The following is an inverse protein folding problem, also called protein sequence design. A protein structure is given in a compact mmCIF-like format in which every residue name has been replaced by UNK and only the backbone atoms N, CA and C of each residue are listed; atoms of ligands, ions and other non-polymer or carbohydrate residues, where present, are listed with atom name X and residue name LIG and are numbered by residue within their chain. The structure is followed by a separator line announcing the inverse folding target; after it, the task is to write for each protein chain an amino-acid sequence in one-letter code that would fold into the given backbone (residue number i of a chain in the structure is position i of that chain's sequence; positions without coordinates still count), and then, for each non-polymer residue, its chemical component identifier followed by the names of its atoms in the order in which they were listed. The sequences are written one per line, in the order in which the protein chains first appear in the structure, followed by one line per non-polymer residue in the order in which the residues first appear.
data_IF_992993670737
#
_entry.id   IF_992993670737
#
_cell.length_a   1.000
_cell.length_b   1.000
_cell.length_c   1.000
_cell.angle_alpha   90.00
_cell.angle_beta   90.00
_cell.angle_gamma   90.00
#
_symmetry.space_group_name_H-M   'P 1'
#
loop_
_entity.id
_entity.type
_entity.pdbx_description
1 polymer ?
#
# COMPACT_ATOMS: atom_id res chain seq x y z
N UNK A 1 -11.97 12.10 88.94
CA UNK A 1 -10.15 12.14 89.04
C UNK A 1 -9.24 11.34 87.79
N UNK A 2 -8.49 11.66 87.24
CA UNK A 2 -7.38 11.15 86.28
C UNK A 2 -8.13 10.78 84.94
N UNK A 3 -7.69 11.12 84.10
CA UNK A 3 -6.47 11.33 83.32
C UNK A 3 -5.61 9.89 82.45
N UNK A 4 -5.48 10.20 81.02
CA UNK A 4 -4.33 9.90 80.13
C UNK A 4 -4.85 8.44 79.42
N UNK A 5 -3.95 9.11 77.85
CA UNK A 5 -2.94 8.08 76.84
C UNK A 5 -4.37 8.12 76.00
N UNK A 6 -4.53 8.77 74.46
CA UNK A 6 -3.03 8.70 73.99
C UNK A 6 -3.00 8.10 72.55
N UNK A 7 -3.23 7.97 71.55
CA UNK A 7 -3.20 7.35 70.48
C UNK A 7 -2.73 8.23 69.42
N UNK A 8 -1.24 8.14 68.59
CA UNK A 8 -1.38 9.15 67.30
C UNK A 8 -1.40 7.97 66.25
N UNK A 9 -1.36 8.11 65.24
CA UNK A 9 -1.26 7.82 63.59
C UNK A 9 -2.26 7.24 63.11
N UNK A 10 -2.56 8.01 61.69
CA UNK A 10 -3.19 7.28 60.59
C UNK A 10 -3.18 8.33 59.12
N UNK A 11 -2.53 8.18 58.85
CA UNK A 11 -1.71 8.79 57.23
C UNK A 11 -0.77 7.57 56.77
N UNK A 12 -1.63 6.46 55.75
CA UNK A 12 -1.53 5.88 54.91
C UNK A 12 -1.60 6.16 53.64
N UNK A 13 -0.48 7.32 53.28
CA UNK A 13 -1.11 7.51 51.70
C UNK A 13 -0.94 6.18 50.61
N UNK A 14 -2.47 5.45 50.26
CA UNK A 14 -2.27 4.35 49.15
C UNK A 14 -2.44 5.31 47.92
N UNK A 15 -0.85 4.72 47.12
CA UNK A 15 -0.73 5.73 45.92
C UNK A 15 -1.23 4.39 45.14
N UNK A 16 -1.91 5.14 44.52
CA UNK A 16 -2.96 4.41 43.76
C UNK A 16 -1.91 4.69 42.09
N UNK A 17 -1.66 3.52 41.77
CA UNK A 17 -0.96 3.28 40.71
C UNK A 17 -1.84 2.60 39.49
N UNK A 18 -2.38 3.83 38.66
CA UNK A 18 -2.80 3.64 37.85
C UNK A 18 -2.39 2.92 36.50
N UNK A 19 -2.85 1.96 35.94
CA UNK A 19 -2.48 0.96 34.90
C UNK A 19 -2.27 1.52 33.66
N UNK A 20 -1.11 1.94 33.21
CA UNK A 20 -0.65 2.75 31.86
C UNK A 20 -1.81 1.99 30.95
N UNK A 21 -2.92 2.15 30.14
CA UNK A 21 -2.78 1.80 28.45
C UNK A 21 -1.88 1.89 27.94
N UNK A 22 -1.17 0.60 27.62
CA UNK A 22 -0.52 0.72 26.56
C UNK A 22 -1.33 0.50 25.34
N UNK A 23 -1.69 1.75 24.51
CA UNK A 23 -2.39 1.93 23.05
C UNK A 23 -1.12 0.98 22.19
N UNK A 24 -1.66 -0.11 21.82
CA UNK A 24 -0.92 -1.29 20.83
C UNK A 24 -1.50 -0.43 19.68
N UNK A 25 -0.05 -0.13 19.23
CA UNK A 25 0.02 0.87 17.93
C UNK A 25 -0.47 -0.49 16.76
N UNK A 26 -1.49 -0.46 15.92
CA UNK A 26 -1.96 -1.92 14.99
C UNK A 26 -1.18 -1.58 13.88
N UNK A 27 -0.26 -2.34 14.12
CA UNK A 27 0.26 -3.24 12.90
C UNK A 27 -1.09 -3.80 12.29
N UNK A 28 -0.96 -3.13 11.08
CA UNK A 28 -1.87 -4.11 9.71
C UNK A 28 -1.12 -5.31 9.60
N UNK A 29 -1.51 -6.31 10.10
CA UNK A 29 -1.55 -7.54 9.47
C UNK A 29 -0.84 -7.97 8.40
N UNK A 30 -0.24 -8.51 8.17
CA UNK A 30 0.64 -9.03 6.94
C UNK A 30 -0.71 -10.02 6.05
N UNK A 31 -1.59 -10.08 5.37
CA UNK A 31 -2.74 -10.51 4.30
C UNK A 31 -1.56 -11.31 3.27
N UNK A 32 -0.82 -11.15 3.00
CA UNK A 32 0.61 -11.55 1.94
C UNK A 32 -0.03 -11.02 0.40
N UNK A 33 -0.67 -10.31 0.01
CA UNK A 33 -1.47 -9.56 -0.42
C UNK A 33 -0.06 -7.98 -0.84
N UNK A 34 -0.02 -7.87 -2.07
CA UNK A 34 0.43 -6.44 -2.72
C UNK A 34 -0.87 -5.63 -3.59
N UNK A 35 -1.32 -5.03 -2.79
CA UNK A 35 -2.53 -4.02 -3.91
C UNK A 35 -1.96 -3.28 -4.63
N UNK A 36 -2.05 -3.07 -6.07
CA UNK A 36 -1.98 -1.97 -6.67
C UNK A 36 -3.14 -1.36 -7.56
N UNK A 37 -3.58 -0.55 -6.92
CA UNK A 37 -4.76 0.51 -7.31
C UNK A 37 -4.27 1.73 -8.29
N UNK A 38 -5.12 1.38 -9.81
CA UNK A 38 -4.97 2.77 -10.80
C UNK A 38 -5.95 3.80 -9.45
N UNK A 39 -5.06 4.55 -8.94
CA UNK A 39 -5.52 5.61 -8.29
C UNK A 39 -6.12 6.86 -9.20
N UNK A 40 -5.00 7.26 -10.09
CA UNK A 40 -5.81 8.55 -10.89
C UNK A 40 -5.33 8.70 -12.34
N UNK A 41 -6.15 9.10 -13.28
CA UNK A 41 -5.58 9.63 -14.52
C UNK A 41 -5.93 11.06 -14.61
N UNK A 42 -4.66 11.83 -15.67
CA UNK A 42 -4.43 13.14 -15.45
C UNK A 42 -4.10 13.61 -16.66
N UNK A 43 -4.31 14.34 -17.11
CA UNK A 43 -4.48 14.66 -18.98
C UNK A 43 -2.65 15.95 -18.95
N UNK A 44 -1.76 15.56 -19.98
CA UNK A 44 -1.13 15.98 -20.14
C UNK A 44 -1.21 16.62 -21.61
N UNK A 45 -0.43 17.58 -22.52
CA UNK A 45 -0.11 17.77 -23.83
C UNK A 45 -0.23 16.68 -24.47
N UNK A 46 0.81 15.45 -24.21
CA UNK A 46 0.99 14.79 -25.43
C UNK A 46 0.65 13.46 -24.49
N UNK A 47 0.55 13.43 -23.51
CA UNK A 47 0.19 12.06 -22.72
C UNK A 47 -0.83 12.14 -21.67
N UNK A 48 -0.91 10.75 -20.99
CA UNK A 48 -1.42 10.63 -19.65
C UNK A 48 -1.04 10.32 -18.93
N UNK A 49 -0.66 10.70 -17.71
CA UNK A 49 -0.26 10.58 -16.40
C UNK A 49 -1.31 9.49 -15.66
N UNK A 50 -0.84 8.76 -15.73
CA UNK A 50 -1.13 7.45 -14.15
C UNK A 50 -0.65 7.45 -13.07
N UNK A 51 -1.43 7.65 -11.88
CA UNK A 51 -1.19 7.53 -10.54
C UNK A 51 -1.29 5.85 -10.13
N UNK A 52 -0.21 5.21 -9.96
CA UNK A 52 -0.46 3.98 -9.02
C UNK A 52 -0.08 3.54 -7.57
N UNK A 53 -1.06 3.24 -7.03
CA UNK A 53 -0.87 3.11 -5.49
C UNK A 53 -0.79 1.73 -4.87
N UNK A 54 0.67 1.67 -4.46
CA UNK A 54 1.07 0.30 -4.11
C UNK A 54 1.05 -0.17 -2.55
N UNK A 55 0.08 -0.94 -1.95
CA UNK A 55 0.38 -1.04 -0.39
C UNK A 55 1.10 -2.80 -0.79
N UNK A 56 1.88 -2.81 0.22
CA UNK A 56 2.30 -3.92 0.15
C UNK A 56 2.18 -4.21 2.20
N UNK A 57 1.59 -5.68 1.80
CA UNK A 57 0.89 -6.40 2.89
C UNK A 57 1.47 -7.39 3.03
N UNK A 58 2.24 -7.79 2.21
CA UNK A 58 3.29 -9.03 1.38
C UNK A 58 3.93 -9.60 3.11
N UNK A 59 4.61 -9.02 3.89
CA UNK A 59 5.19 -8.75 4.79
C UNK A 59 6.56 -8.87 4.66
N UNK A 60 7.15 -8.69 2.97
CA UNK A 60 8.40 -9.07 2.50
C UNK A 60 8.55 -7.59 1.72
N UNK A 61 10.04 -6.92 1.90
CA UNK A 61 10.37 -5.70 1.40
C UNK A 61 10.60 -6.37 -0.34
N UNK A 62 10.47 -5.78 -1.26
CA UNK A 62 10.29 -5.67 -2.83
C UNK A 62 11.52 -4.53 -3.39
N UNK A 63 12.67 -5.07 -3.39
CA UNK A 63 13.99 -4.42 -4.22
C UNK A 63 13.92 -4.12 -5.76
N UNK A 64 13.41 -5.35 -6.32
CA UNK A 64 13.06 -4.96 -7.43
C UNK A 64 11.48 -5.80 -7.64
N UNK A 65 10.70 -4.57 -8.52
CA UNK A 65 9.62 -4.72 -9.01
C UNK A 65 9.28 -4.40 -10.18
N UNK A 66 8.93 -4.65 -11.95
CA UNK A 66 9.04 -4.24 -12.93
C UNK A 66 6.72 -5.02 -12.96
N UNK A 67 6.37 -3.96 -12.55
CA UNK A 67 4.96 -4.34 -13.44
C UNK A 67 4.68 -4.05 -15.44
N UNK A 68 3.90 -4.77 -16.04
CA UNK A 68 3.67 -5.35 -17.20
C UNK A 68 2.90 -4.79 -17.19
N UNK A 69 2.01 -3.52 -17.58
CA UNK A 69 1.31 -3.18 -17.79
C UNK A 69 0.67 -2.92 -18.98
N UNK A 70 -0.28 -3.69 -19.97
CA UNK A 70 -1.07 -3.17 -21.22
C UNK A 70 -2.32 -2.19 -21.18
N UNK A 71 -2.66 -1.44 -21.80
CA UNK A 71 -3.91 0.08 -21.29
C UNK A 71 -4.73 -0.11 -22.95
N UNK A 72 -5.20 -0.78 -23.07
CA UNK A 72 -6.40 -0.71 -24.15
C UNK A 72 -7.22 0.49 -24.34
N UNK A 73 -7.84 0.87 -25.42
CA UNK A 73 -8.52 2.12 -25.69
C UNK A 73 -9.73 2.01 -25.49
N UNK A 74 -10.75 2.18 -25.91
CA UNK A 74 -12.25 2.41 -25.58
C UNK A 74 -13.07 1.31 -26.22
N UNK A 75 -12.27 1.01 -27.38
CA UNK A 75 -12.75 -0.56 -28.53
C UNK A 75 -11.72 -1.37 -28.06
N UNK A 76 -11.31 -1.70 -27.33
CA UNK A 76 -10.66 -3.11 -25.98
C UNK A 76 -9.31 -3.37 -27.31
N UNK A 77 -8.79 -1.86 -28.12
CA UNK A 77 -7.61 -2.09 -28.79
C UNK A 77 -6.26 -2.09 -27.99
N UNK A 78 -5.25 -2.32 -28.08
CA UNK A 78 -4.15 -2.31 -27.32
C UNK A 78 -3.77 -1.01 -28.11
N UNK A 79 -3.49 -0.11 -27.15
CA UNK A 79 -2.99 1.49 -27.34
C UNK A 79 -1.38 1.26 -26.97
N UNK A 80 -0.93 0.80 -25.76
CA UNK A 80 0.19 1.00 -25.18
C UNK A 80 0.36 -0.36 -24.50
N UNK A 81 1.59 -0.90 -24.50
CA UNK A 81 2.35 -1.52 -23.03
C UNK A 81 3.73 -0.91 -22.68
N UNK A 82 3.19 -1.07 -21.31
CA UNK A 82 4.44 -0.45 -20.59
C UNK A 82 4.90 -1.32 -19.42
N UNK A 83 6.04 -1.06 -19.06
CA UNK A 83 6.89 -1.56 -17.97
C UNK A 83 7.01 -0.32 -16.58
N UNK A 84 6.33 -0.51 -15.71
CA UNK A 84 6.47 0.44 -14.78
C UNK A 84 7.34 -0.30 -13.35
N UNK A 85 8.20 0.74 -13.20
CA UNK A 85 9.18 0.71 -11.57
C UNK A 85 8.17 0.99 -10.75
N UNK A 86 7.90 -0.38 -10.09
CA UNK A 86 7.14 -0.75 -8.59
C UNK A 86 7.68 -0.62 -7.70
N UNK A 87 9.37 -0.83 -7.50
CA UNK A 87 10.30 -1.00 -6.91
C UNK A 87 11.07 0.15 -6.56
N UNK A 88 11.36 0.36 -5.04
CA UNK A 88 10.70 -0.10 -3.97
C UNK A 88 9.85 -0.15 -3.17
N UNK A 89 9.79 -1.01 -2.67
CA UNK A 89 8.11 -1.39 -1.82
C UNK A 89 8.58 -1.91 -0.70
N UNK A 90 8.59 -1.13 0.80
CA UNK A 90 8.94 -1.87 2.05
C UNK A 90 7.75 -2.44 2.63
N UNK A 91 7.73 -3.60 3.47
CA UNK A 91 7.18 -4.19 3.65
C UNK A 91 6.06 -3.49 4.48
N UNK A 92 4.52 -3.53 4.58
CA UNK A 92 4.10 -3.01 5.39
C UNK A 92 3.44 -1.54 4.87
N UNK A 93 4.30 -0.67 4.03
CA UNK A 93 4.28 0.83 3.47
C UNK A 93 3.34 0.91 2.16
N UNK A 94 2.42 1.47 1.67
CA UNK A 94 1.92 2.56 0.72
C UNK A 94 2.90 3.53 0.16
N UNK A 95 2.70 2.82 -1.30
CA UNK A 95 3.70 3.89 -2.22
C UNK A 95 3.55 4.03 -3.00
N UNK A 96 3.56 5.74 -3.59
CA UNK A 96 3.08 5.84 -4.99
C UNK A 96 4.08 6.09 -6.15
N UNK A 97 3.49 5.34 -7.00
CA UNK A 97 4.26 5.60 -8.06
C UNK A 97 3.44 5.87 -9.48
N UNK A 98 3.94 7.02 -10.41
CA UNK A 98 3.81 7.98 -11.58
C UNK A 98 4.32 7.78 -12.35
N UNK A 99 3.58 7.91 -13.70
CA UNK A 99 4.31 7.61 -15.02
C UNK A 99 2.83 8.05 -15.76
N UNK A 100 3.93 8.47 -17.00
CA UNK A 100 3.68 9.17 -18.45
C UNK A 100 3.06 8.03 -19.51
N UNK A 101 1.95 7.86 -20.23
CA UNK A 101 1.52 7.38 -20.86
C UNK A 101 1.55 8.19 -22.51
N UNK A 102 2.88 8.02 -23.30
CA UNK A 102 2.94 8.79 -23.88
C UNK A 102 2.07 8.76 -25.56
N UNK A 103 1.49 9.56 -26.38
CA UNK A 103 0.79 9.50 -27.41
C UNK A 103 -0.29 9.17 -27.31
N UNK A 104 -1.16 9.05 -25.64
CA UNK A 104 -2.51 8.85 -25.19
C UNK A 104 -3.18 9.54 -24.86
N UNK A 105 -4.77 10.09 -25.17
CA UNK A 105 -5.49 11.15 -24.42
C UNK A 105 -6.03 9.73 -22.97
N UNK A 106 -6.20 10.23 -22.15
CA UNK A 106 -6.65 9.96 -20.64
C UNK A 106 -8.37 9.44 -20.78
N UNK A 107 -8.71 9.91 -21.81
CA UNK A 107 -10.09 9.97 -22.05
C UNK A 107 -10.96 8.95 -22.97
N UNK A 108 -9.35 8.40 -23.82
CA UNK A 108 -9.17 7.12 -24.75
C UNK A 108 -8.93 6.05 -24.19
N UNK A 109 -8.62 5.74 -22.96
CA UNK A 109 -7.95 5.09 -22.09
C UNK A 109 -9.44 3.99 -21.72
N UNK A 110 -9.87 2.59 -21.99
CA UNK A 110 -10.91 1.86 -21.99
C UNK A 110 -10.81 1.02 -20.61
N UNK A 111 -9.58 0.46 -20.45
CA UNK A 111 -9.25 -0.54 -19.39
C UNK A 111 -7.50 -0.13 -18.96
N UNK A 112 -6.76 -0.93 -18.09
CA UNK A 112 -5.47 -0.81 -18.10
C UNK A 112 -5.47 -2.72 -17.70
N UNK A 113 -4.64 -3.31 -17.97
CA UNK A 113 -4.36 -5.16 -17.73
C UNK A 113 -2.99 -4.96 -17.16
N UNK A 114 -2.90 -5.58 -16.07
CA UNK A 114 -1.57 -6.32 -15.12
C UNK A 114 -1.50 -7.36 -16.14
N UNK A 115 -0.63 -7.57 -17.26
CA UNK A 115 -0.14 -8.87 -17.68
C UNK A 115 0.96 -9.44 -17.68
N UNK A 116 1.37 -9.17 -16.54
CA UNK A 116 2.31 -9.60 -15.74
C UNK A 116 3.48 -8.79 -14.79
N UNK A 117 4.20 -9.40 -14.15
CA UNK A 117 5.80 -9.23 -13.93
C UNK A 117 6.64 -9.30 -14.25
N UNK A 118 7.53 -8.19 -14.71
CA UNK A 118 8.72 -8.78 -15.31
C UNK A 118 10.24 -9.05 -14.43
N UNK A 119 10.19 -8.50 -13.40
CA UNK A 119 11.03 -8.68 -12.51
C UNK A 119 10.51 -8.49 -10.85
N UNK A 120 10.93 -9.38 -10.14
CA UNK A 120 10.73 -9.44 -9.13
C UNK A 120 11.48 -9.89 -8.17
N UNK A 121 11.88 -9.16 -7.04
CA UNK A 121 12.87 -9.97 -5.87
C UNK A 121 12.72 -9.25 -4.73
N UNK A 122 12.09 -10.02 -3.64
CA UNK A 122 12.03 -9.98 -2.48
C UNK A 122 13.37 -9.60 -1.76
N UNK A 123 13.56 -8.87 -1.03
CA UNK A 123 15.53 -8.23 -0.24
C UNK A 123 15.63 -9.52 0.38
N UNK A 124 14.65 -10.65 0.90
CA UNK A 124 15.13 -11.67 1.55
C UNK A 124 15.37 -13.23 0.87
N UNK A 125 15.11 -13.01 -0.81
CA UNK A 125 15.31 -13.65 -1.43
C UNK A 125 14.18 -14.37 -1.90
N UNK A 126 13.67 -14.30 -2.87
CA UNK A 126 12.20 -15.39 -3.28
C UNK A 126 11.40 -14.76 -3.68
N UNK A 127 10.76 -15.05 -4.83
CA UNK A 127 9.19 -14.59 -5.40
C UNK A 127 9.24 -14.71 -6.49
N UNK A 128 8.93 -15.98 -7.13
CA UNK A 128 9.48 -17.32 -8.42
C UNK A 128 7.94 -16.80 -9.10
N UNK A 129 6.74 -16.70 -8.39
CA UNK A 129 5.17 -15.95 -8.17
C UNK A 129 4.85 -14.94 -8.04
N UNK A 130 5.52 -13.34 -8.28
CA UNK A 130 5.14 -12.41 -7.47
C UNK A 130 3.58 -11.72 -8.09
N UNK A 131 2.93 -12.62 -9.28
CA UNK A 131 1.72 -12.16 -9.99
C UNK A 131 0.66 -12.52 -8.84
N UNK A 132 0.65 -13.92 -8.69
CA UNK A 132 -0.26 -14.82 -8.14
C UNK A 132 -0.20 -13.66 -6.53
N UNK A 133 0.38 -12.65 -5.96
CA UNK A 133 0.30 -11.98 -4.75
C UNK A 133 -0.05 -10.70 -5.18
N UNK A 134 -0.10 -10.58 -5.86
CA UNK A 134 -0.70 -8.71 -6.51
C UNK A 134 -3.01 -9.22 -6.72
N UNK A 135 -3.51 -8.24 -5.76
CA UNK A 135 -4.39 -7.86 -6.40
C UNK A 135 -4.97 -6.54 -6.93
N UNK A 136 -5.57 -6.12 -8.02
CA UNK A 136 -5.61 -5.09 -8.64
C UNK A 136 -6.97 -4.16 -7.83
N UNK A 137 -6.91 -2.79 -8.21
CA UNK A 137 -7.93 -2.30 -7.92
C UNK A 137 -7.78 -1.05 -8.50
N UNK A 138 -9.09 -0.27 -8.97
CA UNK A 138 -9.23 0.98 -9.25
C UNK A 138 -9.79 2.29 -8.67
N UNK A 139 -9.75 3.20 -8.99
CA UNK A 139 -10.54 5.05 -8.52
C UNK A 139 -10.62 5.62 -9.47
N UNK A 140 -9.81 5.12 -10.58
CA UNK A 140 -9.96 6.24 -12.01
C UNK A 140 -11.27 5.56 -12.24
N UNK A 141 -11.84 6.26 -13.32
CA UNK A 141 -13.18 5.74 -14.23
C UNK A 141 -12.63 3.86 -15.13
N UNK A 142 -11.39 4.11 -15.69
CA UNK A 142 -10.96 3.54 -16.31
C UNK A 142 -10.43 2.00 -14.89
N UNK A 143 -10.92 0.85 -15.72
CA UNK A 143 -10.82 -0.19 -14.91
C UNK A 143 -9.16 -0.59 -14.25
N UNK A 144 -8.78 -1.48 -13.47
CA UNK A 144 -7.47 -1.84 -13.55
C UNK A 144 -7.48 -3.79 -13.47
N UNK A 145 -7.45 -4.14 -14.49
CA UNK A 145 -7.91 -5.93 -14.12
C UNK A 145 -6.17 -6.61 -14.68
N UNK A 146 -6.68 -8.25 -14.23
CA UNK A 146 -5.38 -8.89 -14.01
C UNK A 146 -5.96 -9.80 -14.93
#
# INVERSE_FOLDING_TARGET
MTIHRGKAIAWALLLAMLPGAFAATGAQAADGRLGVELNKLETLSSACRAYLVLSNKTGMAFSDLKLDLVIFDNDGIVARRVAVQGAPVTAGKTTLKVFDIDGVNCDGIGRFLLNGVMTCAAASGGADDCVSLIDTSSRAKAPLIK
#
